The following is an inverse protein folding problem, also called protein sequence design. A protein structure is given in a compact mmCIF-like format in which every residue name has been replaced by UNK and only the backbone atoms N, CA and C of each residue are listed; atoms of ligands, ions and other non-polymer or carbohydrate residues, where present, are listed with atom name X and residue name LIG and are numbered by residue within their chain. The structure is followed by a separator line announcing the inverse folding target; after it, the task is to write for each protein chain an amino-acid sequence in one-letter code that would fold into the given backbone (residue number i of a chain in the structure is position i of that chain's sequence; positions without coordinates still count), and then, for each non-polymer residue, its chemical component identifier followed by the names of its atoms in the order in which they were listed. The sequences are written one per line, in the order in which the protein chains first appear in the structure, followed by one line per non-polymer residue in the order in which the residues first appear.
data_IF_737752844618
#
_entry.id   IF_737752844618
#
_cell.length_a   1.000
_cell.length_b   1.000
_cell.length_c   1.000
_cell.angle_alpha   90.00
_cell.angle_beta   90.00
_cell.angle_gamma   90.00
#
_symmetry.space_group_name_H-M   'P 1'
#
loop_
_entity.id
_entity.type
_entity.pdbx_description
1 polymer ?
#
# COMPACT_ATOMS: atom_id res chain seq x y z
N UNK A 1 15.26 -26.30 33.68
CA UNK A 1 14.61 -25.12 32.63
C UNK A 1 14.11 -25.66 31.09
N UNK A 2 12.72 -25.97 31.31
CA UNK A 2 12.40 -26.16 30.03
C UNK A 2 12.28 -24.98 29.25
N UNK A 3 12.64 -25.02 27.70
CA UNK A 3 12.87 -24.10 26.94
C UNK A 3 11.38 -23.56 26.59
N UNK A 4 10.72 -23.02 27.17
CA UNK A 4 9.21 -22.52 26.41
C UNK A 4 9.22 -22.41 24.87
N UNK A 5 8.46 -23.72 24.19
CA UNK A 5 8.45 -23.67 22.71
C UNK A 5 8.10 -22.28 22.07
N UNK A 6 8.00 -21.48 21.65
CA UNK A 6 7.43 -20.30 21.07
C UNK A 6 6.36 -20.25 20.18
N UNK A 7 4.68 -19.86 20.15
CA UNK A 7 3.84 -20.41 19.64
C UNK A 7 3.88 -19.97 17.68
N UNK A 8 4.80 -21.40 16.72
CA UNK A 8 4.80 -21.28 15.42
C UNK A 8 4.39 -20.51 14.59
N UNK A 9 3.47 -19.08 15.21
CA UNK A 9 3.14 -18.54 14.09
C UNK A 9 2.64 -16.65 15.40
N UNK A 10 3.86 -15.70 15.51
CA UNK A 10 3.70 -14.59 16.09
C UNK A 10 2.73 -13.58 14.91
N UNK A 11 2.90 -13.74 13.92
CA UNK A 11 2.39 -13.04 13.14
C UNK A 11 1.70 -13.97 11.77
N UNK A 12 0.30 -14.54 11.80
CA UNK A 12 -0.55 -14.91 10.52
C UNK A 12 -0.86 -13.79 10.02
N UNK A 13 -0.08 -14.30 8.47
CA UNK A 13 -0.58 -13.40 6.95
C UNK A 13 0.17 -12.10 7.25
N UNK A 14 1.22 -11.85 7.32
CA UNK A 14 1.78 -10.69 7.35
C UNK A 14 1.99 -9.80 6.07
N UNK A 15 2.53 -8.56 5.95
CA UNK A 15 2.16 -8.01 5.03
C UNK A 15 3.25 -7.00 4.88
N UNK A 16 3.98 -7.03 3.68
CA UNK A 16 4.49 -5.59 3.51
C UNK A 16 4.26 -4.34 2.29
N UNK A 17 4.25 -3.57 2.91
CA UNK A 17 3.78 -2.74 1.80
C UNK A 17 4.99 -1.50 1.65
N UNK A 18 5.04 -1.37 0.55
CA UNK A 18 5.99 -0.42 -0.65
C UNK A 18 5.40 1.17 -1.20
N UNK A 19 5.32 2.36 -0.74
CA UNK A 19 4.85 3.18 -2.24
C UNK A 19 6.25 3.89 -2.68
N UNK A 20 6.29 3.78 -4.08
CA UNK A 20 7.50 3.87 -4.68
C UNK A 20 7.58 5.30 -5.49
N UNK A 21 8.33 5.89 -6.23
CA UNK A 21 8.62 6.83 -6.92
C UNK A 21 9.74 6.28 -7.72
N UNK A 22 9.47 6.65 -8.99
CA UNK A 22 10.09 6.22 -10.42
C UNK A 22 11.37 7.01 -9.82
N UNK A 23 12.33 6.05 -10.90
CA UNK A 23 13.36 6.90 -11.28
C UNK A 23 13.64 8.18 -11.78
N UNK A 24 14.82 9.05 -11.66
CA UNK A 24 15.05 10.13 -12.86
C UNK A 24 15.02 9.29 -14.17
N UNK A 25 14.23 10.35 -15.31
CA UNK A 25 14.41 9.95 -16.40
C UNK A 25 13.77 8.76 -17.32
N UNK A 26 12.61 8.75 -16.68
CA UNK A 26 11.79 7.52 -16.61
C UNK A 26 10.26 8.64 -16.29
N UNK A 27 9.24 8.03 -17.53
CA UNK A 27 8.22 8.35 -17.71
C UNK A 27 6.93 7.54 -16.30
N UNK A 28 5.95 7.97 -15.94
CA UNK A 28 5.01 7.13 -15.53
C UNK A 28 4.39 6.23 -16.01
N UNK A 29 4.17 5.88 -17.60
CA UNK A 29 4.21 4.78 -18.49
C UNK A 29 5.00 3.78 -18.08
N UNK A 30 6.58 4.22 -18.28
CA UNK A 30 7.55 3.45 -18.66
C UNK A 30 7.74 2.93 -17.20
N UNK A 31 7.94 3.52 -16.18
CA UNK A 31 7.76 2.99 -14.89
C UNK A 31 6.93 1.93 -14.48
N UNK A 32 5.38 1.89 -14.58
CA UNK A 32 4.52 1.13 -14.69
C UNK A 32 4.72 -0.40 -15.33
N UNK A 33 5.08 0.03 -16.65
CA UNK A 33 5.35 -1.06 -17.56
C UNK A 33 6.56 -1.85 -16.94
N UNK A 34 7.70 -1.28 -17.03
CA UNK A 34 9.21 -1.66 -16.37
C UNK A 34 8.44 -2.80 -15.25
N UNK A 35 7.73 -2.15 -14.21
CA UNK A 35 7.88 -2.85 -12.80
C UNK A 35 6.43 -3.90 -13.11
N UNK A 36 5.12 -3.71 -13.48
CA UNK A 36 4.82 -4.96 -14.02
C UNK A 36 5.51 -6.12 -14.70
N UNK A 37 5.79 -6.07 -16.32
CA UNK A 37 6.17 -6.69 -16.77
C UNK A 37 7.36 -7.27 -16.79
N UNK A 38 8.75 -6.74 -16.02
CA UNK A 38 9.99 -7.05 -15.57
C UNK A 38 9.86 -7.48 -14.68
N UNK A 39 9.85 -6.75 -13.56
CA UNK A 39 9.67 -6.90 -12.13
C UNK A 39 8.79 -7.64 -11.60
N UNK A 40 7.45 -7.46 -11.75
CA UNK A 40 6.43 -8.47 -11.51
C UNK A 40 6.67 -9.98 -12.07
N UNK A 41 7.17 -10.08 -13.47
CA UNK A 41 7.61 -11.74 -13.57
C UNK A 41 8.77 -12.13 -13.26
N UNK A 42 9.91 -11.36 -12.46
CA UNK A 42 10.90 -11.90 -12.08
C UNK A 42 10.35 -12.30 -10.04
N UNK A 43 9.53 -11.82 -9.51
CA UNK A 43 9.14 -11.91 -8.59
C UNK A 43 8.02 -13.37 -8.47
N UNK A 44 7.40 -13.32 -9.68
CA UNK A 44 6.94 -14.57 -9.49
C UNK A 44 7.72 -15.72 -10.50
N UNK A 45 9.03 -15.57 -10.55
CA UNK A 45 9.37 -16.63 -11.46
C UNK A 45 10.40 -18.24 -10.86
N UNK A 46 10.13 -18.31 -9.26
CA UNK A 46 10.93 -19.31 -8.84
C UNK A 46 9.30 -20.48 -8.70
N UNK A 47 9.74 -21.06 -8.94
CA UNK A 47 8.01 -22.23 -8.65
C UNK A 47 8.78 -22.64 -7.35
N UNK A 48 9.26 -23.18 -6.18
CA UNK A 48 9.50 -23.02 -5.02
C UNK A 48 8.52 -21.66 -4.13
N UNK A 49 7.54 -21.66 -4.33
CA UNK A 49 6.21 -21.09 -3.29
C UNK A 49 6.95 -19.88 -2.28
N UNK A 50 8.37 -20.98 -1.36
CA UNK A 50 8.98 -20.41 -0.73
C UNK A 50 9.70 -19.48 -0.77
N UNK A 51 9.63 -19.01 -1.65
CA UNK A 51 11.11 -18.20 -2.84
C UNK A 51 10.51 -17.31 -2.75
N UNK A 52 8.96 -16.86 -2.65
CA UNK A 52 8.14 -15.32 -3.43
C UNK A 52 6.98 -15.23 -2.30
N UNK A 53 6.45 -14.30 -2.46
CA UNK A 53 5.34 -13.52 -1.57
C UNK A 53 4.50 -14.59 -1.94
N UNK A 54 3.53 -14.87 -0.65
CA UNK A 54 2.38 -15.79 -0.53
C UNK A 54 0.95 -15.40 -1.90
N UNK A 55 0.85 -14.15 -1.54
CA UNK A 55 0.26 -12.87 -2.29
C UNK A 55 1.11 -11.28 -2.92
N UNK A 56 0.86 -11.48 -4.10
CA UNK A 56 1.62 -9.71 -4.32
C UNK A 56 0.17 -8.82 -5.34
N UNK A 57 0.31 -7.50 -4.75
CA UNK A 57 -0.54 -6.90 -5.61
C UNK A 57 0.25 -5.65 -5.71
N UNK A 58 -0.15 -5.12 -6.90
CA UNK A 58 1.04 -3.77 -7.47
C UNK A 58 -0.47 -3.04 -7.96
N UNK A 59 -0.94 -1.42 -6.91
CA UNK A 59 -1.49 -0.43 -7.01
C UNK A 59 -0.75 0.40 -7.95
N UNK A 60 -1.29 0.77 -8.66
CA UNK A 60 -0.99 1.97 -10.03
C UNK A 60 -1.26 2.68 -9.88
N UNK A 61 -0.73 4.08 -9.52
CA UNK A 61 -1.06 5.22 -9.15
C UNK A 61 -1.67 6.65 -10.00
N UNK A 62 -2.98 7.01 -10.44
CA UNK A 62 -3.06 7.86 -11.51
C UNK A 62 -3.50 8.79 -10.90
N UNK A 63 -3.57 9.21 -9.33
CA UNK A 63 -3.83 10.53 -9.15
C UNK A 63 -3.75 10.26 -7.45
N UNK A 64 -3.02 11.80 -6.77
CA UNK A 64 -2.61 11.68 -5.85
C UNK A 64 -3.18 13.17 -4.90
N UNK A 65 -3.16 13.15 -3.74
CA UNK A 65 -2.61 14.55 -2.81
C UNK A 65 -2.67 14.15 -1.57
N UNK A 66 -1.39 15.42 -1.49
CA UNK A 66 -0.06 15.31 -0.21
C UNK A 66 -0.76 16.38 0.82
N UNK A 67 0.20 16.48 2.20
CA UNK A 67 -0.21 17.45 2.74
C UNK A 67 0.81 18.50 2.55
N UNK A 68 0.25 19.61 3.24
CA UNK A 68 1.26 21.08 3.01
C UNK A 68 2.68 20.97 4.04
N UNK A 69 3.76 21.17 3.12
CA UNK A 69 4.94 21.13 4.22
C UNK A 69 4.82 22.23 5.50
N UNK A 70 4.80 21.78 6.59
CA UNK A 70 4.93 22.40 7.70
C UNK A 70 5.66 23.51 8.10
N UNK A 71 6.20 24.91 8.39
CA UNK A 71 6.91 25.96 8.27
C UNK A 71 7.09 26.12 7.10
N UNK A 72 7.17 25.53 5.74
CA UNK A 72 7.84 25.76 4.78
C UNK A 72 6.95 26.75 4.01
N UNK A 73 7.26 27.60 2.89
CA UNK A 73 6.77 28.59 1.95
C UNK A 73 5.12 28.06 1.85
N UNK A 74 4.58 29.20 1.53
CA UNK A 74 3.22 28.96 1.14
C UNK A 74 2.81 27.84 -0.07
N UNK A 75 2.06 27.22 0.12
CA UNK A 75 1.89 26.20 -1.06
C UNK A 75 2.50 25.20 -1.33
N UNK A 76 3.52 24.46 -0.47
CA UNK A 76 5.35 23.72 -0.99
C UNK A 76 4.83 22.46 -0.53
N UNK A 77 5.12 21.67 -1.42
CA UNK A 77 4.98 20.22 -0.99
C UNK A 77 5.96 19.81 -0.23
N UNK A 78 6.51 18.43 0.11
CA UNK A 78 7.71 17.72 0.28
C UNK A 78 8.65 17.58 -0.18
N UNK A 79 9.98 17.08 -0.32
CA UNK A 79 10.85 17.21 -1.07
C UNK A 79 10.26 15.52 -1.61
N UNK A 80 10.42 14.72 -0.46
CA UNK A 80 9.51 13.24 -0.85
C UNK A 80 8.19 13.21 -1.24
N UNK A 81 7.45 14.36 -2.05
CA UNK A 81 6.39 14.29 -2.19
C UNK A 81 6.26 13.30 -3.91
N UNK A 82 5.42 13.08 -4.16
CA UNK A 82 5.27 12.13 -5.61
C UNK A 82 5.18 11.00 -5.39
N UNK A 83 4.12 9.45 -5.96
CA UNK A 83 4.47 8.14 -6.29
C UNK A 83 3.83 7.91 -7.13
N UNK A 84 4.30 6.74 -7.57
CA UNK A 84 4.47 5.98 -8.95
C UNK A 84 3.53 4.74 -8.74
N UNK A 85 3.54 4.24 -7.97
CA UNK A 85 2.65 2.91 -6.97
C UNK A 85 2.92 2.56 -5.65
N UNK A 86 2.19 1.55 -5.86
CA UNK A 86 2.15 0.96 -4.35
C UNK A 86 2.34 -1.05 -4.32
N UNK A 87 3.53 -1.76 -3.76
CA UNK A 87 3.89 -2.67 -3.68
C UNK A 87 3.10 -3.27 -2.36
N UNK A 88 1.92 -4.30 -2.51
CA UNK A 88 1.69 -5.11 -1.42
C UNK A 88 2.00 -6.73 -1.61
N UNK A 89 3.19 -7.05 -0.82
CA UNK A 89 3.48 -8.16 -0.55
C UNK A 89 3.07 -9.10 0.58
N UNK A 90 2.11 -10.23 0.57
CA UNK A 90 1.57 -11.11 1.99
C UNK A 90 2.99 -12.46 1.95
N UNK A 91 2.63 -12.67 3.10
CA UNK A 91 3.58 -13.82 3.59
C UNK A 91 2.80 -14.41 4.21
N UNK A 92 2.85 -15.76 4.86
CA UNK A 92 2.38 -16.66 5.52
C UNK A 92 2.14 -16.07 6.87
N UNK A 93 3.32 -16.38 7.27
CA UNK A 93 4.55 -16.00 8.69
C UNK A 93 5.38 -15.05 8.64
N UNK A 94 5.83 -14.64 9.68
CA UNK A 94 7.48 -14.16 9.82
C UNK A 94 8.57 -15.14 9.26
N UNK A 95 8.66 -16.14 9.81
CA UNK A 95 9.45 -17.74 9.03
C UNK A 95 9.45 -17.39 7.28
N UNK A 96 8.59 -17.21 7.07
CA UNK A 96 8.29 -17.35 5.58
C UNK A 96 8.79 -16.14 4.79
N UNK A 97 8.28 -15.14 5.30
CA UNK A 97 8.66 -13.60 4.95
C UNK A 97 10.40 -13.46 5.21
N UNK A 98 10.99 -13.81 6.21
CA UNK A 98 12.51 -13.81 6.29
C UNK A 98 13.33 -14.84 5.61
N UNK A 99 13.05 -15.65 5.28
CA UNK A 99 12.68 -16.60 4.57
C UNK A 99 13.29 -16.43 2.87
N UNK A 100 12.03 -15.53 2.62
CA UNK A 100 11.99 -14.93 1.29
C UNK A 100 13.06 -14.10 1.00
N UNK A 101 13.25 -13.09 1.89
CA UNK A 101 14.17 -11.70 1.95
C UNK A 101 15.39 -12.34 1.93
N UNK A 102 15.60 -13.47 2.81
CA UNK A 102 16.85 -13.80 2.61
C UNK A 102 17.31 -14.79 1.80
N UNK A 103 16.47 -15.28 0.86
CA UNK A 103 16.59 -16.10 -0.10
C UNK A 103 17.88 -16.07 -1.18
N UNK A 104 18.44 -16.15 -1.90
CA UNK A 104 19.36 -16.26 -2.81
C UNK A 104 18.91 -15.58 -4.06
N UNK A 105 17.75 -15.93 -4.34
CA UNK A 105 16.66 -15.52 -5.49
C UNK A 105 16.70 -13.86 -5.15
N UNK A 106 15.75 -13.35 -4.28
CA UNK A 106 15.66 -12.13 -3.94
C UNK A 106 17.18 -11.31 -3.72
N UNK A 107 17.82 -11.82 -3.00
CA UNK A 107 19.66 -11.01 -2.77
C UNK A 107 19.93 -10.78 -4.18
N UNK A 108 20.03 -11.97 -5.00
CA UNK A 108 20.74 -11.90 -6.30
C UNK A 108 19.83 -11.42 -7.54
N UNK A 109 18.51 -11.22 -8.05
CA UNK A 109 17.79 -11.26 -8.25
C UNK A 109 16.64 -10.55 -8.92
N UNK A 110 15.73 -10.24 -7.39
CA UNK A 110 14.78 -9.56 -7.65
C UNK A 110 15.15 -8.23 -6.45
N UNK A 111 16.02 -7.64 -5.42
CA UNK A 111 16.48 -6.80 -4.96
C UNK A 111 16.95 -5.85 -5.84
N UNK A 112 17.91 -6.51 -6.70
CA UNK A 112 19.19 -5.80 -7.69
C UNK A 112 18.36 -5.07 -8.70
N UNK A 113 17.30 -5.75 -9.24
CA UNK A 113 16.73 -4.79 -10.56
C UNK A 113 15.84 -3.90 -9.64
N UNK A 114 15.73 -3.18 -8.84
CA UNK A 114 14.67 -2.45 -8.38
C UNK A 114 15.90 -1.00 -8.86
N UNK A 115 17.01 -1.02 -8.50
CA UNK A 115 17.89 0.22 -9.56
C UNK A 115 17.48 0.87 -10.85
N UNK A 116 16.47 -0.15 -11.75
CA UNK A 116 15.98 -0.05 -12.91
C UNK A 116 15.01 0.72 -13.22
N UNK A 117 14.31 1.03 -12.17
CA UNK A 117 12.59 1.72 -11.74
C UNK A 117 12.80 2.64 -11.05
N UNK A 118 13.25 2.22 -9.81
CA UNK A 118 12.58 2.92 -8.69
C UNK A 118 13.77 4.08 -8.09
N UNK A 119 13.45 4.91 -7.53
CA UNK A 119 14.14 6.11 -6.56
C UNK A 119 13.64 5.21 -5.41
N UNK A 120 15.31 4.74 -4.36
CA UNK A 120 15.67 3.90 -3.74
C UNK A 120 15.36 4.91 -2.18
N UNK A 121 15.61 6.34 -2.69
CA UNK A 121 16.24 6.94 -1.33
C UNK A 121 14.43 7.00 -0.89
N UNK A 122 13.33 7.29 -1.92
CA UNK A 122 12.03 7.36 -1.76
C UNK A 122 10.76 6.97 -1.36
N UNK A 123 11.29 5.47 -0.91
CA UNK A 123 10.51 4.44 -0.88
C UNK A 123 10.07 4.30 0.44
N UNK A 124 8.60 4.62 0.45
CA UNK A 124 7.76 4.75 2.03
C UNK A 124 7.43 3.40 2.31
N UNK A 125 7.63 2.65 3.48
CA UNK A 125 7.88 1.60 3.90
C UNK A 125 6.62 0.90 5.14
N UNK A 126 5.62 0.12 5.08
CA UNK A 126 4.97 -0.10 6.43
C UNK A 126 5.29 -1.65 6.72
N UNK A 127 5.30 -2.45 7.22
CA UNK A 127 5.39 -3.62 7.78
C UNK A 127 3.40 -3.54 8.59
N UNK A 128 2.74 -4.55 8.39
CA UNK A 128 1.29 -4.50 8.61
C UNK A 128 0.90 -5.93 8.85
N UNK A 129 -0.35 -5.86 9.69
CA UNK A 129 -1.64 -6.73 9.84
C UNK A 129 -2.50 -6.23 9.07
N UNK A 130 -3.10 -6.83 8.27
CA UNK A 130 -4.55 -6.10 7.49
C UNK A 130 -5.80 -6.65 7.87
N UNK A 131 -6.81 -5.93 8.51
CA UNK A 131 -8.13 -6.01 8.72
C UNK A 131 -9.07 -5.53 8.09
N UNK A 132 -10.27 -6.35 7.82
CA UNK A 132 -11.75 -5.25 7.33
C UNK A 132 -12.16 -4.77 8.22
N UNK A 133 -12.86 -3.69 7.97
CA UNK A 133 -13.62 -2.88 8.61
C UNK A 133 -14.94 -2.55 8.30
N UNK A 134 -15.79 -2.40 9.05
CA UNK A 134 -17.08 -2.35 9.02
C UNK A 134 -17.33 -0.61 8.27
N UNK A 135 -18.43 -0.74 7.32
CA UNK A 135 -18.88 0.24 6.35
C UNK A 135 -20.26 0.56 6.21
N UNK A 136 -20.75 1.40 6.80
CA UNK A 136 -22.34 1.80 6.19
C UNK A 136 -22.64 2.25 4.87
N UNK A 137 -22.32 1.36 4.02
CA UNK A 137 -22.80 1.93 2.78
C UNK A 137 -23.69 1.76 1.39
N UNK A 138 -23.93 2.82 0.73
CA UNK A 138 -25.19 1.98 -0.24
C UNK A 138 -24.83 1.53 -1.17
N UNK A 139 -23.77 1.60 -1.55
CA UNK A 139 -23.02 0.60 -2.55
C UNK A 139 -22.36 -0.54 -2.14
N UNK A 140 -22.57 -1.97 -2.99
CA UNK A 140 -22.48 -2.98 -2.48
C UNK A 140 -21.49 -3.62 -3.56
N UNK A 141 -20.50 -4.69 -3.14
CA UNK A 141 -19.57 -5.08 -3.77
C UNK A 141 -19.44 -5.82 -5.19
N UNK A 142 -20.78 -6.05 -5.05
CA UNK A 142 -21.54 -7.03 -6.41
C UNK A 142 -22.08 -6.16 -7.82
N UNK A 143 -22.00 -4.86 -6.98
CA UNK A 143 -22.68 -3.36 -7.69
C UNK A 143 -21.44 -3.29 -8.87
N UNK A 144 -20.09 -3.38 -8.25
CA UNK A 144 -19.13 -3.07 -9.19
C UNK A 144 -18.14 -4.07 -9.50
N UNK A 145 -17.95 -3.01 -10.66
CA UNK A 145 -17.07 -4.08 -12.06
C UNK A 145 -15.92 -4.08 -11.56
N UNK A 146 -15.50 -5.40 -11.07
CA UNK A 146 -14.41 -6.02 -10.83
C UNK A 146 -14.02 -6.82 -12.20
N UNK A 147 -12.85 -6.22 -12.66
CA UNK A 147 -12.25 -6.99 -13.87
C UNK A 147 -11.59 -8.44 -13.41
N UNK A 148 -12.12 -9.20 -13.43
CA UNK A 148 -11.47 -10.53 -13.28
C UNK A 148 -11.20 -11.03 -14.35
N UNK A 149 -11.03 -10.88 -15.54
CA UNK A 149 -9.96 -11.48 -16.80
C UNK A 149 -9.30 -10.47 -17.37
N UNK A 150 -9.15 -9.39 -16.11
CA UNK A 150 -7.99 -8.44 -16.66
C UNK A 150 -7.08 -8.36 -15.75
N UNK A 151 -7.38 -9.21 -14.59
CA UNK A 151 -6.46 -9.23 -13.18
C UNK A 151 -6.58 -9.05 -12.44
N UNK A 152 -8.39 -9.29 -11.71
CA UNK A 152 -8.93 -8.61 -10.79
C UNK A 152 -8.66 -7.66 -10.42
N UNK A 153 -8.81 -6.53 -11.29
CA UNK A 153 -8.77 -4.97 -10.63
C UNK A 153 -9.56 -4.50 -10.30
N UNK A 154 -9.01 -3.56 -9.00
CA UNK A 154 -10.31 -2.72 -8.66
C UNK A 154 -10.10 -1.25 -8.15
N UNK A 155 -10.35 -0.27 -8.45
CA UNK A 155 -10.05 0.97 -7.81
C UNK A 155 -10.31 1.67 -6.09
N UNK A 156 -8.95 1.55 -6.38
CA UNK A 156 -8.81 1.94 -4.71
C UNK A 156 -7.70 3.48 -4.17
N UNK A 157 -8.30 3.46 -2.80
CA UNK A 157 -7.41 4.95 -2.36
C UNK A 157 -6.60 4.19 -1.46
N UNK A 158 -5.93 4.47 -1.39
CA UNK A 158 -4.65 4.27 -0.22
C UNK A 158 -4.32 5.62 0.64
N UNK A 159 -4.80 5.67 1.41
CA UNK A 159 -4.61 6.72 2.54
C UNK A 159 -4.06 6.50 3.83
N UNK A 160 -2.68 7.27 4.02
CA UNK A 160 -1.44 6.84 4.67
C UNK A 160 -1.49 7.97 5.42
N UNK A 161 -1.72 7.69 6.56
CA UNK A 161 -1.90 8.51 8.22
C UNK A 161 -0.84 8.41 9.19
N UNK A 162 0.11 9.58 9.13
CA UNK A 162 1.16 10.22 9.97
C UNK A 162 0.38 10.56 11.49
N UNK A 163 0.76 10.67 12.63
CA UNK A 163 0.65 10.68 13.72
C UNK A 163 1.48 11.25 14.12
N UNK A 164 1.25 12.74 14.74
CA UNK A 164 1.82 13.56 15.55
C UNK A 164 3.41 13.30 15.80
N UNK A 165 3.41 12.74 16.76
CA UNK A 165 4.81 12.11 17.20
C UNK A 165 5.21 10.99 16.47
N UNK A 166 5.22 10.91 15.27
CA UNK A 166 5.83 9.73 14.34
C UNK A 166 5.51 8.55 15.19
N UNK A 167 4.96 8.62 15.93
CA UNK A 167 4.63 6.96 16.67
C UNK A 167 4.25 5.59 15.24
N UNK A 168 4.55 4.47 15.45
CA UNK A 168 4.13 3.28 14.70
C UNK A 168 2.87 2.49 15.36
N UNK A 169 2.50 2.77 16.35
CA UNK A 169 1.76 1.72 16.96
C UNK A 169 0.42 1.78 15.99
N UNK A 170 0.06 1.23 15.23
CA UNK A 170 -1.28 0.84 14.61
C UNK A 170 -2.57 0.80 15.45
N UNK A 171 -2.21 -0.19 16.32
CA UNK A 171 -3.42 -0.81 16.95
C UNK A 171 -3.83 0.04 17.91
N UNK A 172 -2.49 1.02 18.71
CA UNK A 172 -3.49 2.32 19.40
C UNK A 172 -4.35 2.99 18.52
N UNK A 173 -3.14 3.38 17.68
CA UNK A 173 -4.06 4.57 16.62
C UNK A 173 -5.31 4.34 15.75
N UNK A 174 -5.70 3.09 15.51
CA UNK A 174 -7.06 2.66 14.95
C UNK A 174 -7.92 2.93 16.13
N UNK A 175 -8.19 2.76 17.17
CA UNK A 175 -8.94 2.88 18.11
C UNK A 175 -9.29 4.49 18.23
N UNK A 176 -8.73 5.75 17.95
CA UNK A 176 -9.11 6.68 17.67
C UNK A 176 -9.14 7.02 16.47
N UNK A 177 -8.49 6.67 15.28
CA UNK A 177 -8.56 7.40 13.71
C UNK A 177 -9.56 6.88 12.94
N UNK A 178 -9.66 5.26 13.21
CA UNK A 178 -10.77 4.65 12.37
C UNK A 178 -12.20 5.13 12.78
N UNK A 179 -12.68 5.62 13.68
CA UNK A 179 -14.18 5.52 13.60
C UNK A 179 -14.80 6.78 13.33
N UNK A 180 -13.48 8.18 13.57
CA UNK A 180 -13.62 9.40 12.51
C UNK A 180 -13.51 9.49 11.21
N UNK A 181 -12.02 8.66 10.51
CA UNK A 181 -12.18 8.50 9.27
C UNK A 181 -13.72 7.53 8.78
N UNK A 182 -13.99 6.51 9.41
CA UNK A 182 -15.39 6.02 8.96
C UNK A 182 -16.68 7.20 8.81
N UNK A 183 -16.82 7.83 9.92
CA UNK A 183 -18.29 8.24 9.97
C UNK A 183 -17.70 9.57 8.91
N UNK A 184 -16.79 9.99 8.60
CA UNK A 184 -16.55 10.75 7.49
C UNK A 184 -16.73 10.24 6.11
N UNK A 185 -16.43 9.02 5.91
CA UNK A 185 -16.80 8.42 4.81
C UNK A 185 -18.50 7.78 4.26
N UNK A 186 -18.49 7.39 5.28
CA UNK A 186 -20.10 7.25 5.31
C UNK A 186 -21.52 8.17 4.96
N UNK A 187 -20.73 9.66 5.61
CA UNK A 187 -20.84 11.20 5.55
C UNK A 187 -20.97 11.30 3.88
N UNK A 188 -20.09 11.64 3.25
CA UNK A 188 -19.34 12.26 2.30
C UNK A 188 -19.15 10.99 0.65
N UNK A 189 -19.20 9.67 0.95
CA UNK A 189 -18.54 8.68 0.07
C UNK A 189 -19.23 7.69 -0.10
N UNK A 190 -20.34 7.47 1.31
CA UNK A 190 -22.11 6.75 0.88
C UNK A 190 -21.97 5.70 -0.30
N UNK A 191 -21.92 5.96 -1.22
CA UNK A 191 -22.44 5.95 -2.94
C UNK A 191 -20.92 5.88 -3.63
N UNK A 192 -20.29 6.16 -2.92
CA UNK A 192 -18.67 5.60 -3.69
C UNK A 192 -17.82 4.87 -3.22
N UNK A 193 -17.83 4.48 -1.79
CA UNK A 193 -17.06 3.31 -1.17
C UNK A 193 -18.21 2.00 -1.38
N UNK A 194 -17.47 0.59 -1.49
CA UNK A 194 -18.24 -0.40 -0.95
C UNK A 194 -17.68 -1.34 0.03
N UNK A 195 -15.88 -0.97 -0.24
CA UNK A 195 -15.57 -1.59 1.13
C UNK A 195 -14.13 -0.90 1.47
N UNK A 196 -13.55 -1.30 2.62
CA UNK A 196 -12.30 -0.82 3.55
C UNK A 196 -11.85 -1.72 4.25
N UNK A 197 -10.72 -1.57 4.77
CA UNK A 197 -9.46 -2.64 5.50
C UNK A 197 -8.61 -1.25 5.63
N UNK A 198 -8.44 -1.82 6.79
CA UNK A 198 -7.32 -0.98 7.60
C UNK A 198 -5.67 -1.90 7.67
N UNK A 199 -4.85 -1.78 7.27
CA UNK A 199 -3.26 -1.92 7.27
C UNK A 199 -2.68 -1.38 8.87
N UNK A 200 -2.68 -2.18 10.00
CA UNK A 200 -2.33 -1.62 11.17
C UNK A 200 -0.63 -1.49 11.57
N UNK A 201 0.37 -0.62 11.47
CA UNK A 201 1.81 -0.83 11.53
C UNK A 201 2.12 -1.77 12.29
N UNK A 202 3.42 -2.47 12.07
CA UNK A 202 4.66 -2.81 12.95
C UNK A 202 5.52 -2.97 12.76
N UNK A 203 6.35 -3.14 13.79
CA UNK A 203 7.81 -3.16 13.92
C UNK A 203 8.06 -4.81 14.36
N UNK A 204 8.85 -5.14 13.11
CA UNK A 204 9.50 -6.32 13.65
C UNK A 204 11.04 -6.43 13.76
N UNK A 205 11.28 -6.73 15.26
CA UNK A 205 12.66 -6.11 15.55
C UNK A 205 13.51 -6.92 14.44
N UNK A 206 13.45 -8.20 13.81
CA UNK A 206 14.10 -8.91 13.17
C UNK A 206 14.41 -8.59 11.60
N UNK A 207 13.69 -7.65 11.13
CA UNK A 207 13.73 -7.36 10.04
C UNK A 207 13.48 -5.66 9.54
N UNK A 208 14.26 -4.88 9.60
CA UNK A 208 13.97 -3.51 8.80
C UNK A 208 13.80 -3.69 7.40
N UNK A 209 12.77 -2.99 6.66
CA UNK A 209 11.81 -3.20 5.51
C UNK A 209 13.26 -2.01 4.30
N UNK A 210 13.69 -1.22 5.03
CA UNK A 210 14.38 0.01 4.57
C UNK A 210 15.73 -0.51 4.35
N UNK A 211 16.31 -2.10 4.51
CA UNK A 211 17.77 -2.13 4.35
C UNK A 211 17.37 -2.41 2.99
N UNK A 212 16.13 -3.21 2.37
CA UNK A 212 15.45 -3.66 1.10
C UNK A 212 15.15 -2.76 0.30
N UNK A 213 13.98 -2.23 0.99
CA UNK A 213 13.34 -1.03 -0.46
C UNK A 213 13.59 0.60 -0.22
N UNK A 214 14.70 0.75 0.67
CA UNK A 214 14.76 2.40 0.98
C UNK A 214 14.39 3.01 1.49
N UNK A 215 14.73 3.80 1.54
CA UNK A 215 13.63 5.47 2.33
C UNK A 215 14.03 5.22 4.37
N UNK A 216 14.81 4.91 4.63
CA UNK A 216 15.42 5.00 5.61
C UNK A 216 14.93 6.48 6.27
N UNK A 217 15.08 7.40 6.06
CA UNK A 217 15.21 8.95 6.33
C UNK A 217 13.64 9.29 6.00
N UNK A 218 12.66 8.85 5.25
CA UNK A 218 11.33 9.32 5.18
C UNK A 218 10.51 8.86 6.39
N UNK A 219 9.17 9.79 6.47
CA UNK A 219 7.98 9.67 7.43
C UNK A 219 7.61 7.91 7.24
N UNK A 220 7.78 7.69 8.84
CA UNK A 220 6.66 6.07 9.09
C UNK A 220 5.62 6.46 9.57
N UNK A 221 4.55 5.63 9.04
CA UNK A 221 3.18 5.20 9.25
C UNK A 221 2.58 4.50 9.72
N UNK A 222 2.03 4.68 10.95
CA UNK A 222 1.09 3.60 11.56
C UNK A 222 -0.16 2.93 11.64
N UNK A 223 -0.62 3.57 10.12
CA UNK A 223 -1.62 3.31 9.59
C UNK A 223 -1.97 3.72 7.92
N UNK A 224 -2.24 2.37 7.31
CA UNK A 224 -2.78 2.89 5.76
C UNK A 224 -4.16 2.30 5.28
N UNK A 225 -5.00 3.00 5.17
CA UNK A 225 -6.44 3.06 5.16
C UNK A 225 -6.39 2.40 3.36
N UNK A 226 -7.25 1.22 3.08
CA UNK A 226 -7.36 0.64 1.79
C UNK A 226 -8.67 0.90 1.66
N UNK A 227 -8.92 1.98 1.01
CA UNK A 227 -10.62 2.08 0.58
C UNK A 227 -10.75 1.57 -0.78
N UNK A 228 -11.93 0.58 -1.02
CA UNK A 228 -12.52 0.21 -2.09
C UNK A 228 -13.31 1.16 -3.01
N UNK A 229 -13.02 2.08 -4.20
CA UNK A 229 -13.85 3.00 -4.62
C UNK A 229 -14.66 2.00 -6.31
N UNK A 230 -15.90 2.73 -6.51
CA UNK A 230 -16.61 2.24 -7.55
C UNK A 230 -16.16 2.39 -8.64
N UNK A 231 -15.15 3.67 -8.84
CA UNK A 231 -14.94 3.70 -10.21
C UNK A 231 -13.58 5.45 -9.68
N UNK A 232 -12.87 5.89 -10.76
CA UNK A 232 -11.86 7.15 -10.60
C UNK A 232 -12.68 7.56 -10.51
N UNK A 233 -13.90 8.09 -10.95
CA UNK A 233 -15.33 9.38 -10.60
C UNK A 233 -15.45 9.48 -9.10
N UNK A 234 -15.41 8.69 -8.00
CA UNK A 234 -15.12 8.86 -6.98
C UNK A 234 -14.23 9.56 -5.94
N UNK A 235 -13.08 9.77 -6.75
CA UNK A 235 -11.88 10.44 -6.26
C UNK A 235 -12.42 12.10 -5.15
N UNK A 236 -13.85 12.34 -6.02
CA UNK A 236 -13.96 13.91 -5.66
C UNK A 236 -14.58 13.47 -4.30
N UNK A 237 -15.34 12.59 -3.69
CA UNK A 237 -15.78 11.99 -2.44
C UNK A 237 -15.09 11.41 -1.69
N UNK A 238 -14.07 10.54 -1.85
CA UNK A 238 -13.18 9.90 -0.79
C UNK A 238 -12.55 11.72 -0.21
N UNK A 239 -12.16 12.68 -1.19
CA UNK A 239 -11.21 14.16 -0.92
C UNK A 239 -12.58 14.65 0.07
N UNK A 240 -13.39 14.65 -0.17
CA UNK A 240 -14.56 15.27 1.09
C UNK A 240 -14.41 14.81 2.22
N UNK A 241 -14.37 13.54 1.74
CA UNK A 241 -14.54 12.30 3.13
C UNK A 241 -13.28 12.80 4.00
N UNK A 242 -11.76 13.20 3.37
CA UNK A 242 -10.72 12.72 4.12
C UNK A 242 -10.69 14.09 4.46
N UNK A 243 -11.10 15.60 4.12
CA UNK A 243 -10.66 16.89 4.44
C UNK A 243 -11.98 16.89 5.72
N UNK A 244 -13.19 16.26 6.06
CA UNK A 244 -13.98 16.18 7.15
C UNK A 244 -13.18 15.53 8.17
N UNK A 245 -12.42 14.44 7.91
CA UNK A 245 -11.70 13.69 8.91
C UNK A 245 -10.61 14.32 9.20
N UNK A 246 -10.07 15.00 8.89
CA UNK A 246 -8.50 15.75 8.94
C UNK A 246 -9.25 17.54 9.73
N UNK A 247 -10.03 17.68 9.42
CA UNK A 247 -10.62 18.76 10.12
C UNK A 247 -11.48 18.15 11.41
N UNK A 248 -12.02 16.95 11.63
CA UNK A 248 -12.43 16.84 12.92
C UNK A 248 -11.36 15.78 13.67
N UNK A 249 -10.25 15.72 13.40
CA UNK A 249 -9.04 14.88 14.04
C UNK A 249 -8.30 15.98 14.65
N UNK A 250 -8.21 16.59 13.85
CA UNK A 250 -7.02 17.94 13.84
C UNK A 250 -5.92 17.39 14.40
N UNK A 251 -4.89 18.39 14.86
CA UNK A 251 -3.68 18.18 14.67
C UNK A 251 -2.93 17.47 15.71
N UNK A 252 -3.86 17.11 16.85
CA UNK A 252 -3.10 16.58 18.20
C UNK A 252 -3.30 15.13 18.00
N UNK A 253 -4.26 14.63 16.92
CA UNK A 253 -5.14 12.93 16.43
C UNK A 253 -3.56 12.85 15.61
N UNK A 254 -3.47 13.78 14.34
CA UNK A 254 -3.32 13.41 13.05
C UNK A 254 -2.02 14.56 12.08
N UNK A 255 -1.26 13.82 12.26
CA UNK A 255 -0.21 15.21 11.40
C UNK A 255 -0.81 14.81 9.86
N UNK A 256 -1.20 15.91 9.70
CA UNK A 256 -1.96 16.27 8.27
C UNK A 256 -0.92 16.24 6.95
N UNK A 257 -0.02 17.24 7.13
CA UNK A 257 1.78 17.87 6.79
C UNK A 257 1.95 16.52 6.10
N UNK A 258 2.42 15.27 7.15
CA UNK A 258 2.99 14.18 6.34
C UNK A 258 2.04 13.01 5.94
N UNK A 259 0.68 13.09 6.08
CA UNK A 259 -0.36 12.41 5.76
C UNK A 259 -0.76 12.87 4.05
N UNK A 260 -0.99 11.64 2.98
CA UNK A 260 -1.19 11.74 1.88
C UNK A 260 -2.17 10.24 1.73
N UNK A 261 -3.14 10.75 0.41
CA UNK A 261 -3.32 9.63 -0.17
C UNK A 261 -3.61 9.26 -1.74
N UNK A 262 -3.43 8.35 -1.73
CA UNK A 262 -3.01 7.56 -3.00
C UNK A 262 -4.26 7.02 -4.12
N UNK A 263 -4.92 7.34 -5.54
CA UNK A 263 -5.70 6.73 -6.15
C UNK A 263 -4.98 5.70 -6.81
N UNK A 264 -5.46 4.59 -6.98
CA UNK A 264 -4.72 3.70 -7.95
C UNK A 264 -5.50 2.71 -8.53
N UNK A 265 -5.24 1.93 -9.65
CA UNK A 265 -5.53 0.85 -9.67
C UNK A 265 -5.34 -0.24 -9.55
N UNK A 266 -5.75 -1.12 -8.98
CA UNK A 266 -5.05 -2.17 -8.30
C UNK A 266 -5.10 -3.76 -9.33
N UNK A 267 -3.51 -4.37 -9.31
CA UNK A 267 -3.83 -5.24 -10.02
C UNK A 267 -2.94 -6.53 -9.02
N UNK A 268 -4.13 -7.73 -9.46
CA UNK A 268 -2.83 -8.85 -8.34
C UNK A 268 -2.53 -9.87 -9.73
N UNK A 269 -1.15 -9.20 -8.88
CA UNK A 269 0.59 -9.82 -9.87
C UNK A 269 0.12 -11.50 -9.57
N UNK A 270 0.12 -11.99 -8.32
CA UNK A 270 0.15 -13.10 -8.90
C UNK A 270 -0.72 -13.49 -7.16
N UNK A 271 -0.94 -14.89 -6.46
CA UNK A 271 -1.34 -15.59 -5.43
C UNK A 271 -1.40 -17.12 -5.36
N UNK A 272 -0.53 -17.40 -4.53
CA UNK A 272 -0.29 -18.84 -4.41
C UNK A 272 -1.30 -19.93 -4.05
N UNK A 273 -1.81 -19.66 -2.77
CA UNK A 273 -3.21 -19.88 -2.57
C UNK A 273 -4.22 -20.45 -3.01
N UNK A 274 -4.62 -19.45 -4.21
CA UNK A 274 -5.32 -19.56 -5.64
C UNK A 274 -4.58 -20.57 -7.03
N UNK A 275 -3.36 -20.72 -6.69
CA UNK A 275 -2.79 -20.82 -8.11
C UNK A 275 -2.46 -19.85 -9.22
N UNK A 276 -2.90 -18.36 -8.60
CA UNK A 276 -3.05 -17.50 -9.89
C UNK A 276 -1.30 -16.86 -10.10
N UNK A 277 -0.93 -17.41 -11.38
CA UNK A 277 0.33 -16.79 -11.40
C UNK A 277 0.44 -15.74 -12.54
N UNK A 278 1.75 -14.88 -12.59
CA UNK A 278 1.56 -13.86 -13.16
C UNK A 278 1.33 -13.63 -14.53
N UNK A 279 0.87 -12.94 -15.26
CA UNK A 279 0.35 -13.06 -16.89
C UNK A 279 0.84 -11.44 -17.65
N UNK A 280 1.30 -11.08 -18.27
CA UNK A 280 2.08 -10.27 -18.86
C UNK A 280 0.57 -9.33 -19.43
N UNK A 281 -0.48 -10.21 -19.85
CA UNK A 281 -1.47 -9.89 -20.40
C UNK A 281 -2.72 -8.93 -19.89
N UNK A 282 -2.83 -8.59 -18.28
CA UNK A 282 -3.26 -8.75 -16.97
C UNK A 282 -2.82 -7.46 -16.89
N UNK A 283 -1.76 -6.83 -17.33
CA UNK A 283 -1.08 -4.88 -16.61
C UNK A 283 -2.52 -4.56 -17.32
N UNK A 284 -2.69 -3.49 -15.99
CA UNK A 284 -3.65 -2.23 -16.14
C UNK A 284 -3.49 -1.33 -17.20
N UNK A 285 -4.34 -0.82 -17.96
CA UNK A 285 -4.77 0.19 -18.90
C UNK A 285 -4.71 0.82 -18.80
N UNK A 286 -4.21 2.10 -18.69
CA UNK A 286 -5.25 3.47 -18.39
C UNK A 286 -5.41 4.18 -19.58
N UNK A 287 -6.58 4.61 -19.38
CA UNK A 287 -7.09 5.60 -20.49
C UNK A 287 -5.94 6.86 -20.38
N UNK A 288 -4.89 6.91 -21.40
CA UNK A 288 -4.30 7.75 -21.71
C UNK A 288 -5.25 9.35 -21.66
N UNK A 289 -5.14 10.31 -20.50
CA UNK A 289 -4.90 11.15 -20.53
C UNK A 289 -4.72 12.22 -22.00
N UNK A 290 -5.36 11.95 -22.76
CA UNK A 290 -5.29 12.85 -24.34
C UNK A 290 -6.04 14.13 -23.97
#
# INVERSE_FOLDING_TARGET
MAAQELPSNRYPLIKQIATTRRKPHMTHAEFLDYHYQVHGAIADSPEDTNLKPHKYYQQHIFDSAFGARPNGPLNANHAWTGRDDVTELWFEDLDHMLGNFHSEWVHKTVGPDAIHFADLEMSINLMALEKPLPLAVDLKEEDVVIDDTAGKHATTAMYWVALPNGEKDGVGAEKTITPLLRAALEKEAKTDVYKWLVNLGLTIPEFDPTSYFGGAELPKYALVYKIYLKDAGSVAAVRKAQRVFEAEAGPETVNTGNSFVLFNKEVLMMDVGQNFRFDKARQPVFDSLL
#
